data_IF_262183244114
#
_entry.id   IF_262183244114
#
_cell.length_a   1.000
_cell.length_b   1.000
_cell.length_c   1.000
_cell.angle_alpha   90.00
_cell.angle_beta   90.00
_cell.angle_gamma   90.00
#
_symmetry.space_group_name_H-M   'P 1'
#
loop_
_entity.id
_entity.type
_entity.pdbx_description
1 polymer ?
#
# COMPACT_ATOMS: atom_id res chain seq x y z
N UNK A 1 -6.36 -48.96 -29.67
CA UNK A 1 -7.30 -48.61 -30.37
C UNK A 1 -6.55 -48.23 -31.79
N UNK A 2 -7.08 -48.75 -32.64
CA UNK A 2 -6.77 -48.75 -34.27
C UNK A 2 -8.04 -47.99 -35.07
N UNK A 3 -7.26 -46.47 -35.58
CA UNK A 3 -7.99 -45.84 -36.02
C UNK A 3 -8.27 -45.95 -37.05
N UNK A 4 -9.11 -46.38 -38.25
CA UNK A 4 -9.21 -47.08 -39.23
C UNK A 4 -9.73 -45.15 -40.33
N UNK A 5 -8.59 -45.00 -41.02
CA UNK A 5 -8.84 -43.69 -42.30
C UNK A 5 -9.10 -44.08 -43.38
N UNK A 6 -8.74 -45.04 -43.58
CA UNK A 6 -8.19 -45.51 -45.21
C UNK A 6 -9.75 -45.00 -45.93
N UNK A 7 -10.75 -45.20 -45.75
CA UNK A 7 -12.26 -44.99 -46.48
C UNK A 7 -12.02 -43.47 -46.78
N UNK A 8 -11.51 -42.69 -45.96
CA UNK A 8 -11.59 -41.13 -45.84
C UNK A 8 -10.54 -40.58 -46.28
N UNK A 9 -9.75 -41.13 -47.08
CA UNK A 9 -8.18 -41.00 -47.62
C UNK A 9 -8.44 -41.44 -49.32
N UNK A 10 -9.51 -42.25 -49.75
CA UNK A 10 -9.50 -43.58 -50.79
C UNK A 10 -10.23 -42.40 -51.92
N UNK A 11 -10.76 -41.04 -51.75
CA UNK A 11 -10.93 -39.89 -53.09
C UNK A 11 -9.80 -38.97 -52.56
N UNK A 12 -8.57 -38.99 -53.17
CA UNK A 12 -7.78 -38.05 -53.43
C UNK A 12 -8.15 -36.51 -53.35
N UNK A 13 -8.98 -36.16 -53.25
CA UNK A 13 -9.74 -34.52 -53.23
C UNK A 13 -8.45 -33.81 -52.31
N UNK A 14 -8.17 -32.47 -53.02
CA UNK A 14 -7.33 -32.01 -52.88
C UNK A 14 -7.48 -31.21 -51.19
N UNK A 15 -8.67 -31.33 -50.59
CA UNK A 15 -8.88 -31.26 -49.11
C UNK A 15 -8.90 -32.55 -48.38
N UNK A 16 -8.98 -33.73 -48.81
CA UNK A 16 -9.03 -34.98 -48.02
C UNK A 16 -8.17 -35.13 -46.59
N UNK A 17 -7.00 -34.51 -46.72
CA UNK A 17 -5.89 -34.56 -46.05
C UNK A 17 -6.06 -33.16 -44.36
N UNK A 18 -6.96 -32.14 -44.99
CA UNK A 18 -7.32 -31.16 -44.51
C UNK A 18 -8.88 -31.45 -43.52
N UNK A 19 -9.52 -32.33 -43.97
CA UNK A 19 -10.91 -32.76 -43.79
C UNK A 19 -10.07 -33.57 -42.05
N UNK A 20 -9.25 -34.53 -41.91
CA UNK A 20 -8.59 -35.23 -40.73
C UNK A 20 -8.37 -34.60 -40.10
N UNK A 21 -7.31 -33.50 -40.45
CA UNK A 21 -7.29 -32.41 -39.73
C UNK A 21 -7.86 -31.56 -38.42
N UNK A 22 -8.97 -31.51 -39.28
CA UNK A 22 -10.13 -30.49 -38.81
C UNK A 22 -10.76 -31.85 -37.84
N UNK A 23 -10.82 -33.35 -37.83
CA UNK A 23 -11.68 -33.95 -37.21
C UNK A 23 -10.38 -34.34 -35.75
N UNK A 24 -9.41 -34.03 -36.21
CA UNK A 24 -8.39 -34.16 -35.20
C UNK A 24 -8.07 -32.98 -33.82
N UNK A 25 -8.62 -31.88 -34.70
CA UNK A 25 -8.45 -30.62 -33.68
C UNK A 25 -10.39 -30.99 -33.22
N UNK A 26 -11.29 -30.58 -33.73
CA UNK A 26 -12.58 -31.41 -32.92
C UNK A 26 -11.92 -32.07 -31.55
N UNK A 27 -11.58 -33.36 -31.98
CA UNK A 27 -11.29 -34.16 -30.91
C UNK A 27 -11.12 -33.57 -29.64
N UNK A 28 -9.19 -32.90 -30.18
CA UNK A 28 -8.70 -32.12 -28.93
C UNK A 28 -9.25 -30.88 -28.20
N UNK A 29 -9.49 -30.52 -29.07
CA UNK A 29 -10.84 -29.23 -28.36
C UNK A 29 -11.93 -29.88 -27.51
N UNK A 30 -12.24 -30.88 -28.01
CA UNK A 30 -12.98 -31.36 -26.56
C UNK A 30 -12.73 -32.03 -25.55
N UNK A 31 -11.55 -32.79 -25.58
CA UNK A 31 -10.84 -33.24 -24.78
C UNK A 31 -10.11 -31.94 -23.81
N UNK A 32 -9.59 -30.89 -24.08
CA UNK A 32 -8.93 -29.74 -23.34
C UNK A 32 -10.10 -29.35 -22.70
N UNK A 33 -11.81 -29.06 -23.22
CA UNK A 33 -12.56 -28.67 -22.42
C UNK A 33 -13.19 -29.39 -21.36
N UNK A 34 -13.13 -30.51 -21.51
CA UNK A 34 -12.73 -31.78 -20.44
C UNK A 34 -11.77 -31.39 -19.13
N UNK A 35 -10.40 -31.37 -19.59
CA UNK A 35 -9.55 -31.02 -18.43
C UNK A 35 -9.69 -29.73 -17.87
N UNK A 36 -10.74 -28.74 -18.49
CA UNK A 36 -10.33 -27.47 -18.09
C UNK A 36 -11.36 -27.48 -17.09
N UNK A 37 -12.54 -28.59 -16.88
CA UNK A 37 -13.44 -28.32 -16.53
C UNK A 37 -13.18 -29.16 -14.70
N UNK A 38 -12.23 -29.91 -14.87
CA UNK A 38 -11.67 -30.75 -14.08
C UNK A 38 -11.16 -29.57 -12.89
N UNK A 39 -10.33 -28.28 -13.14
CA UNK A 39 -9.61 -27.22 -12.42
C UNK A 39 -10.83 -26.78 -11.55
N UNK A 40 -10.22 -26.41 -10.27
CA UNK A 40 -11.28 -25.69 -9.41
C UNK A 40 -10.86 -24.52 -9.40
N UNK A 41 -10.67 -23.73 -10.47
CA UNK A 41 -9.58 -22.24 -10.60
C UNK A 41 -9.94 -21.16 -9.36
N UNK A 42 -11.38 -21.13 -9.05
CA UNK A 42 -11.91 -20.11 -8.35
C UNK A 42 -11.99 -20.23 -6.72
N UNK A 43 -11.63 -21.57 -6.58
CA UNK A 43 -10.83 -22.53 -4.91
C UNK A 43 -9.94 -21.96 -4.52
N UNK A 44 -8.66 -22.05 -5.53
CA UNK A 44 -7.33 -22.12 -5.50
C UNK A 44 -6.72 -20.62 -5.42
N UNK A 45 -7.54 -19.93 -6.21
CA UNK A 45 -7.29 -18.20 -6.40
C UNK A 45 -8.41 -17.80 -5.72
N UNK A 46 -9.04 -17.97 -5.03
CA UNK A 46 -10.27 -16.97 -4.16
C UNK A 46 -9.45 -17.23 -2.73
N UNK A 47 -8.31 -18.75 -2.07
CA UNK A 47 -7.86 -18.59 -1.03
C UNK A 47 -6.39 -17.49 -1.22
N UNK A 48 -5.60 -17.67 -2.35
CA UNK A 48 -4.58 -17.15 -2.56
C UNK A 48 -4.62 -15.42 -2.56
N UNK A 49 -5.79 -15.06 -3.19
CA UNK A 49 -6.18 -13.71 -3.53
C UNK A 49 -6.06 -13.34 -1.65
N UNK A 50 -7.38 -14.06 -1.09
CA UNK A 50 -7.30 -13.71 0.40
C UNK A 50 -6.37 -13.45 1.52
N UNK A 51 -5.26 -14.48 1.10
CA UNK A 51 -3.89 -14.31 2.28
C UNK A 51 -3.36 -12.98 1.14
N UNK A 52 -3.19 -12.31 0.12
CA UNK A 52 -2.28 -11.64 -0.19
C UNK A 52 -3.11 -10.35 0.11
N UNK A 53 -4.43 -10.06 0.05
CA UNK A 53 -5.28 -8.84 0.74
C UNK A 53 -4.85 -8.78 2.30
N UNK A 54 -5.29 -9.99 2.81
CA UNK A 54 -4.98 -9.80 4.18
C UNK A 54 -3.85 -9.08 4.65
N UNK A 55 -2.19 -9.67 3.63
CA UNK A 55 -1.33 -9.45 4.38
C UNK A 55 -0.53 -7.83 3.87
N UNK A 56 -1.55 -7.40 2.82
CA UNK A 56 -1.45 -5.90 2.66
C UNK A 56 -2.41 -5.29 3.55
N UNK A 57 -3.45 -5.23 3.56
CA UNK A 57 -4.11 -4.91 4.99
C UNK A 57 -3.07 -4.41 6.25
N UNK A 58 -2.69 -5.77 6.80
CA UNK A 58 -2.20 -5.89 7.91
C UNK A 58 -0.63 -5.21 8.23
N UNK A 59 -0.15 -5.32 6.66
CA UNK A 59 1.31 -4.35 6.44
C UNK A 59 1.00 -2.75 6.52
N UNK A 60 -0.25 -2.31 6.07
CA UNK A 60 -0.41 -1.20 5.93
C UNK A 60 -0.68 -0.52 7.67
N UNK A 61 -1.49 -1.30 8.38
CA UNK A 61 -2.19 -0.85 9.44
C UNK A 61 -0.74 -1.48 10.54
N UNK A 62 0.27 -1.81 9.91
CA UNK A 62 1.60 -1.52 10.43
C UNK A 62 2.74 -0.19 10.63
N UNK A 63 2.01 0.33 9.41
CA UNK A 63 3.03 1.59 9.26
C UNK A 63 3.13 2.60 10.41
N UNK A 64 3.95 2.86 11.14
CA UNK A 64 4.40 3.61 12.32
C UNK A 64 4.01 5.00 12.17
N UNK A 65 3.68 5.80 12.89
CA UNK A 65 2.77 7.12 12.85
C UNK A 65 4.10 7.75 14.03
N UNK A 66 4.26 9.00 13.34
CA UNK A 66 5.42 9.72 14.47
C UNK A 66 4.15 10.48 15.22
N UNK A 67 2.97 10.57 15.12
CA UNK A 67 2.18 11.35 15.89
C UNK A 67 1.82 11.15 17.42
N UNK A 68 1.77 10.04 17.90
CA UNK A 68 1.76 9.91 19.35
C UNK A 68 3.07 9.59 20.33
N UNK A 69 4.35 9.43 19.26
CA UNK A 69 5.09 9.39 20.72
C UNK A 69 5.82 11.15 20.24
N UNK A 70 5.70 12.05 19.07
CA UNK A 70 5.52 13.21 19.09
C UNK A 70 4.64 14.01 20.47
N UNK A 71 3.26 13.94 20.38
CA UNK A 71 2.94 13.92 21.45
C UNK A 71 3.15 14.05 22.67
N UNK A 72 3.39 12.78 23.10
CA UNK A 72 4.40 12.39 24.68
C UNK A 72 5.62 13.08 24.32
N UNK A 73 6.34 13.30 23.65
CA UNK A 73 7.44 14.01 23.96
C UNK A 73 7.15 15.46 23.86
N UNK A 74 6.13 16.21 23.18
CA UNK A 74 6.09 17.38 23.44
C UNK A 74 5.26 17.77 24.94
N UNK A 75 4.38 16.42 25.06
CA UNK A 75 4.64 16.60 26.89
C UNK A 75 5.19 16.49 27.84
N UNK A 76 5.95 15.63 27.63
CA UNK A 76 6.67 14.98 28.86
C UNK A 76 8.33 15.25 28.91
N UNK A 77 9.11 16.38 27.30
CA UNK A 77 10.02 16.58 27.40
C UNK A 77 9.63 18.02 27.74
N UNK A 78 10.05 18.84 29.08
CA UNK A 78 9.46 20.34 29.38
C UNK A 78 11.05 21.07 28.95
N UNK A 79 10.98 22.48 28.89
CA UNK A 79 11.56 23.11 28.44
C UNK A 79 11.50 24.24 27.18
N UNK A 80 11.38 25.25 27.05
CA UNK A 80 10.74 26.15 26.74
C UNK A 80 12.14 26.86 26.05
N UNK A 81 13.35 26.75 26.65
CA UNK A 81 14.70 26.91 26.87
C UNK A 81 15.35 26.30 25.29
N UNK A 82 16.47 26.69 24.69
CA UNK A 82 17.28 25.73 23.36
C UNK A 82 17.55 24.83 23.45
N UNK A 83 18.01 24.36 24.90
CA UNK A 83 18.11 22.78 25.43
C UNK A 83 17.22 22.14 25.46
N UNK A 84 15.95 22.56 25.90
CA UNK A 84 14.78 21.73 25.82
C UNK A 84 13.89 21.80 24.16
N UNK A 85 14.04 22.59 24.03
CA UNK A 85 13.73 21.99 21.90
C UNK A 85 15.01 21.15 21.48
N UNK A 86 16.20 22.06 21.37
CA UNK A 86 17.01 20.90 21.02
C UNK A 86 16.98 19.17 21.51
N UNK A 87 16.49 19.20 22.84
CA UNK A 87 16.04 17.47 22.94
C UNK A 87 14.84 16.91 22.40
N UNK A 88 13.83 17.66 22.30
CA UNK A 88 12.57 17.32 21.74
C UNK A 88 12.61 17.22 20.22
N UNK A 89 13.26 18.20 19.37
CA UNK A 89 13.87 18.13 17.93
C UNK A 89 14.75 17.00 17.51
N UNK A 90 15.39 16.83 18.25
CA UNK A 90 16.53 15.50 18.17
C UNK A 90 16.09 14.28 18.63
N UNK A 91 15.04 13.86 19.33
CA UNK A 91 14.08 13.04 19.69
C UNK A 91 12.98 12.91 18.56
N UNK A 92 12.68 13.42 17.89
CA UNK A 92 11.46 13.38 16.75
C UNK A 92 12.30 13.30 15.45
N UNK A 93 13.71 13.43 15.32
CA UNK A 93 14.72 13.45 14.82
C UNK A 93 15.10 11.75 14.44
N UNK A 94 15.17 11.44 15.68
CA UNK A 94 15.53 10.00 15.97
C UNK A 94 14.71 9.20 15.18
N UNK A 95 13.41 8.95 15.75
CA UNK A 95 11.90 8.65 15.57
C UNK A 95 11.66 8.64 13.73
N UNK A 96 11.67 9.49 13.26
CA UNK A 96 12.22 10.00 11.69
C UNK A 96 13.28 9.17 10.92
N UNK A 97 14.77 9.10 11.53
CA UNK A 97 15.38 8.58 11.06
C UNK A 97 15.52 7.03 11.16
N UNK A 98 14.86 6.14 12.28
CA UNK A 98 14.18 4.87 12.35
C UNK A 98 13.37 4.38 11.20
N UNK A 99 12.37 5.69 10.86
CA UNK A 99 11.69 5.20 9.86
C UNK A 99 12.00 4.96 8.65
N UNK A 100 13.00 6.65 8.19
CA UNK A 100 13.61 6.45 7.19
C UNK A 100 14.43 5.13 6.60
N UNK A 101 15.14 4.73 7.45
CA UNK A 101 16.03 3.33 7.35
C UNK A 101 15.34 2.23 7.05
N UNK A 102 14.03 2.26 8.22
CA UNK A 102 13.17 1.33 7.66
C UNK A 102 12.60 0.94 6.51
N UNK A 103 12.26 2.26 5.58
CA UNK A 103 11.53 2.24 4.60
C UNK A 103 12.29 1.88 3.21
N UNK A 104 13.99 2.71 3.91
CA UNK A 104 14.99 2.64 2.63
C UNK A 104 15.36 1.02 2.51
N UNK A 105 15.19 0.31 3.78
CA UNK A 105 15.00 -1.33 3.46
C UNK A 105 14.28 -2.40 2.58
N UNK A 106 12.59 -1.55 2.83
CA UNK A 106 11.35 -2.27 2.20
C UNK A 106 11.02 -2.12 0.67
N UNK A 107 11.39 -0.63 0.80
CA UNK A 107 10.86 0.22 -0.55
C UNK A 107 11.97 0.82 -1.01
N UNK A 108 11.82 0.10 -2.54
CA UNK A 108 13.11 0.14 -3.78
C UNK A 108 12.80 2.27 -3.76
N UNK A 109 11.57 2.47 -3.96
CA UNK A 109 11.68 4.48 -3.99
C UNK A 109 12.26 5.27 -3.22
N UNK A 110 12.38 4.87 -1.88
CA UNK A 110 12.74 5.01 -0.41
C UNK A 110 14.37 4.62 -0.60
N UNK A 111 14.95 3.70 -1.17
CA UNK A 111 16.15 3.16 -1.61
C UNK A 111 17.00 4.00 -2.38
N UNK A 112 16.00 4.78 -3.35
CA UNK A 112 16.62 5.46 -4.31
C UNK A 112 16.68 7.26 -4.17
N UNK A 113 15.81 7.01 -2.95
CA UNK A 113 15.85 8.55 -2.62
C UNK A 113 17.04 8.66 -1.54
N UNK A 114 17.41 7.74 -0.53
CA UNK A 114 18.40 7.42 -0.04
C UNK A 114 19.36 6.64 -0.08
N UNK A 115 19.78 6.77 -1.18
CA UNK A 115 21.56 5.74 -1.89
C UNK A 115 21.98 5.97 -1.01
N UNK A 116 22.72 6.90 0.17
CA UNK A 116 23.86 7.39 1.00
C UNK A 116 23.19 8.07 2.06
N UNK A 117 24.13 8.27 3.29
CA UNK A 117 24.13 8.82 4.25
C UNK A 117 24.12 10.10 4.17
N UNK A 118 24.58 10.70 3.05
CA UNK A 118 24.82 11.56 2.60
C UNK A 118 23.25 12.62 1.73
N UNK A 119 22.75 11.49 1.30
CA UNK A 119 21.14 12.16 1.14
C UNK A 119 20.38 12.28 2.37
N UNK A 120 20.69 10.96 3.30
CA UNK A 120 19.75 11.50 4.43
C UNK A 120 20.36 12.73 4.98
N UNK A 121 21.40 12.91 5.53
CA UNK A 121 21.97 14.43 5.67
C UNK A 121 21.40 15.85 4.74
N UNK A 122 21.33 15.67 3.83
CA UNK A 122 20.95 16.80 2.80
C UNK A 122 19.46 16.53 3.21
N UNK A 123 18.87 16.06 3.45
CA UNK A 123 17.33 15.67 3.59
C UNK A 123 16.76 16.52 5.23
N UNK A 124 18.04 16.55 5.64
CA UNK A 124 17.26 16.63 7.33
C UNK A 124 17.48 15.73 8.09
N UNK A 125 17.58 14.21 8.16
CA UNK A 125 17.23 13.33 8.58
C UNK A 125 18.34 12.86 9.41
N UNK A 126 19.73 13.15 9.39
CA UNK A 126 20.82 12.85 10.25
C UNK A 126 21.60 13.74 10.15
N UNK A 127 22.48 13.75 10.84
CA UNK A 127 23.76 15.02 11.06
C UNK A 127 24.92 14.28 10.84
N UNK A 128 25.75 15.00 10.41
CA UNK A 128 27.57 14.74 10.09
C UNK A 128 27.78 14.23 11.27
N UNK A 129 27.79 14.49 12.48
CA UNK A 129 28.32 13.65 13.99
C UNK A 129 27.64 12.25 14.29
N UNK A 130 26.32 12.15 13.37
CA UNK A 130 25.77 10.50 13.70
C UNK A 130 25.80 9.86 12.51
N UNK A 131 26.25 10.34 11.26
CA UNK A 131 27.03 9.44 9.97
C UNK A 131 28.07 8.79 10.73
N UNK A 132 29.20 9.59 11.45
CA UNK A 132 30.10 8.78 11.89
C UNK A 132 30.27 7.49 13.01
N UNK A 133 29.04 7.55 13.89
CA UNK A 133 28.60 6.10 14.09
C UNK A 133 28.03 5.41 13.41
N UNK A 134 27.33 5.72 12.52
CA UNK A 134 27.01 4.41 11.45
C UNK A 134 27.51 4.05 10.71
N UNK A 135 28.88 4.84 10.19
CA UNK A 135 29.90 4.43 9.76
C UNK A 135 30.65 3.42 10.29
N UNK A 136 31.43 4.04 11.46
CA UNK A 136 32.23 3.13 12.89
C UNK A 136 31.38 1.81 12.74
N UNK A 137 30.02 1.92 12.71
CA UNK A 137 29.38 0.28 13.27
C UNK A 137 29.06 -0.35 11.43
N UNK A 138 28.91 0.03 10.92
CA UNK A 138 29.28 -0.57 9.46
C UNK A 138 30.47 -1.34 8.78
N UNK A 139 31.98 -0.90 9.72
CA UNK A 139 32.61 -1.44 10.01
C UNK A 139 32.57 -2.71 10.71
N UNK A 140 32.08 -2.80 11.52
CA UNK A 140 31.65 -3.82 12.70
C UNK A 140 30.84 -4.75 12.33
N UNK A 141 29.16 -4.59 11.55
CA UNK A 141 28.02 -5.37 11.06
C UNK A 141 28.11 -5.01 9.97
N UNK A 142 27.26 -5.94 9.00
CA UNK A 142 26.68 -6.00 8.03
C UNK A 142 25.18 -5.96 8.69
N UNK A 143 24.64 -5.79 9.67
CA UNK A 143 23.37 -5.58 9.43
C UNK A 143 22.83 -4.75 9.31
N UNK A 144 21.53 -4.30 9.49
CA UNK A 144 20.56 -2.78 9.82
C UNK A 144 20.78 -2.05 10.57
N UNK A 145 20.47 -1.43 10.82
CA UNK A 145 21.06 -0.27 12.09
C UNK A 145 19.86 0.70 12.00
N UNK A 146 18.48 0.37 12.07
CA UNK A 146 16.93 1.08 11.95
C UNK A 146 16.63 0.84 13.74
N UNK A 147 17.65 0.34 14.72
CA UNK A 147 17.32 -0.12 15.54
C UNK A 147 18.15 1.43 16.06
N UNK A 148 19.61 1.85 16.39
CA UNK A 148 19.89 2.79 16.47
C UNK A 148 19.52 3.98 16.56
N UNK A 149 18.89 4.84 15.86
CA UNK A 149 18.28 5.69 16.36
C UNK A 149 17.19 6.04 17.26
N UNK A 150 16.70 4.35 17.30
CA UNK A 150 15.82 4.26 18.99
C UNK A 150 16.32 4.07 20.18
N UNK A 151 17.78 3.34 20.05
CA UNK A 151 18.35 3.41 21.09
C UNK A 151 18.81 5.06 21.48
N UNK A 152 19.24 5.61 20.82
CA UNK A 152 19.28 7.43 21.19
C UNK A 152 18.35 7.98 21.21
N UNK A 153 17.31 8.03 20.77
CA UNK A 153 15.77 8.37 21.35
C UNK A 153 15.23 7.68 22.63
N UNK A 154 16.17 6.47 23.10
CA UNK A 154 15.57 6.04 24.55
C UNK A 154 16.60 6.98 25.63
N UNK A 155 17.89 6.99 24.96
CA UNK A 155 18.96 7.59 26.18
C UNK A 155 18.56 9.45 25.94
N UNK A 156 18.00 9.88 25.09
CA UNK A 156 17.34 11.21 24.69
C UNK A 156 16.85 11.63 25.97
N UNK A 157 15.55 10.37 26.35
CA UNK A 157 14.68 10.57 27.32
C UNK A 157 15.17 10.30 29.19
N UNK A 158 15.98 9.29 28.83
CA UNK A 158 16.95 9.09 29.90
C UNK A 158 17.65 10.80 30.24
N UNK A 159 18.28 11.38 29.53
CA UNK A 159 18.84 12.68 29.69
C UNK A 159 18.22 13.76 29.71
N UNK A 160 17.28 13.99 29.47
CA UNK A 160 15.70 14.83 30.10
C UNK A 160 15.40 14.53 30.81
N UNK A 161 15.19 13.53 31.64
CA UNK A 161 14.87 13.35 33.13
C UNK A 161 16.25 13.57 34.22
N UNK A 162 17.48 13.08 33.81
CA UNK A 162 18.55 13.47 34.51
C UNK A 162 18.53 14.90 34.75
N UNK A 163 18.32 15.60 33.51
CA UNK A 163 18.82 17.12 33.52
C UNK A 163 16.81 17.78 34.35
N UNK A 164 16.11 17.08 34.66
CA UNK A 164 14.65 17.07 35.71
C UNK A 164 13.54 17.89 34.66
N UNK A 165 14.05 17.76 33.35
CA UNK A 165 12.85 18.19 31.64
C UNK A 165 11.70 17.33 31.74
N UNK A 166 11.73 15.62 32.30
CA UNK A 166 10.75 14.87 32.64
C UNK A 166 9.77 14.89 33.98
N UNK A 167 8.97 15.46 34.57
CA UNK A 167 8.81 15.30 35.63
C UNK A 167 8.89 14.09 36.38
N UNK A 168 8.36 13.25 35.49
CA UNK A 168 7.74 12.04 36.35
C UNK A 168 8.11 10.66 35.85
N UNK A 169 8.07 9.68 36.88
CA UNK A 169 8.65 8.37 35.90
C UNK A 169 7.52 8.01 35.11
N UNK A 170 6.54 8.22 34.79
CA UNK A 170 5.36 7.87 34.49
C UNK A 170 5.60 7.64 32.45
N UNK A 171 5.83 9.89 32.60
CA UNK A 171 6.24 10.61 31.65
C UNK A 171 7.39 9.76 30.76
N UNK A 172 8.19 9.24 31.73
CA UNK A 172 9.31 8.57 30.95
C UNK A 172 9.01 7.45 30.63
N UNK A 173 8.37 6.54 31.31
CA UNK A 173 7.76 4.95 31.10
C UNK A 173 6.78 4.97 30.02
N UNK A 174 6.17 6.51 29.63
CA UNK A 174 5.10 6.17 28.60
C UNK A 174 5.62 6.67 27.38
N UNK A 175 7.15 7.14 27.02
CA UNK A 175 7.77 7.39 26.08
C UNK A 175 8.50 6.58 25.60
N UNK A 176 9.17 5.65 26.64
CA UNK A 176 9.98 4.69 26.48
C UNK A 176 9.09 3.58 25.68
N UNK A 177 7.81 3.39 26.43
CA UNK A 177 6.76 2.22 25.98
C UNK A 177 6.36 2.50 24.40
N UNK A 178 6.11 3.69 23.76
CA UNK A 178 6.19 4.11 22.75
C UNK A 178 6.88 3.90 21.69
N UNK A 179 8.05 3.83 21.90
CA UNK A 179 9.20 3.94 21.38
C UNK A 179 9.28 2.47 21.15
N UNK A 180 9.05 1.38 21.89
CA UNK A 180 9.32 0.07 21.57
C UNK A 180 8.30 -0.37 20.61
N UNK A 181 6.37 0.21 20.86
CA UNK A 181 5.73 -0.12 20.05
C UNK A 181 6.01 -0.04 18.59
N UNK A 182 6.52 1.48 18.25
CA UNK A 182 7.31 2.01 17.34
C UNK A 182 8.27 0.76 16.80
N UNK A 183 8.73 0.18 17.35
CA UNK A 183 10.58 -0.77 17.00
C UNK A 183 9.79 -1.84 16.96
N UNK A 184 8.26 -2.14 16.99
CA UNK A 184 7.80 -3.37 17.30
C UNK A 184 6.77 -3.43 15.95
N UNK A 185 6.24 -2.26 15.56
CA UNK A 185 5.47 -2.31 14.39
C UNK A 185 6.39 -2.10 13.04
N UNK A 186 7.60 -1.33 13.11
CA UNK A 186 8.35 -1.61 12.10
C UNK A 186 9.09 -3.06 12.09
N UNK A 187 9.45 -3.35 12.96
CA UNK A 187 9.70 -4.99 12.68
C UNK A 187 9.42 -5.86 12.47
N UNK A 188 8.10 -6.15 12.68
CA UNK A 188 6.54 -6.77 11.42
C UNK A 188 6.64 -6.53 10.49
N UNK A 189 7.00 -5.49 10.14
CA UNK A 189 6.88 -4.43 8.34
C UNK A 189 8.16 -5.28 8.14
N UNK A 190 9.41 -5.07 8.44
CA UNK A 190 10.62 -6.00 8.19
C UNK A 190 10.32 -7.39 7.86
N UNK A 191 9.83 -8.04 9.12
CA UNK A 191 9.29 -9.40 8.98
C UNK A 191 8.38 -9.90 7.84
N UNK A 192 7.50 -9.35 7.12
CA UNK A 192 6.73 -9.17 6.27
C UNK A 192 7.53 -9.31 4.82
N UNK A 193 8.32 -8.02 4.76
CA UNK A 193 9.28 -7.68 3.75
C UNK A 193 10.15 -9.49 3.79
N UNK A 194 10.49 -9.78 4.54
CA UNK A 194 11.73 -11.09 4.73
C UNK A 194 11.15 -12.07 4.50
N UNK A 195 9.77 -12.46 4.75
CA UNK A 195 8.95 -13.42 4.39
C UNK A 195 7.45 -13.45 3.62
N UNK A 196 7.87 -13.20 2.45
CA UNK A 196 6.80 -13.14 1.59
C UNK A 196 5.98 -14.82 1.64
N UNK A 197 5.12 -14.85 0.88
CA UNK A 197 3.71 -16.21 0.57
C UNK A 197 5.04 -16.97 -0.07
N UNK A 198 4.81 -18.26 0.40
CA UNK A 198 5.70 -18.95 -0.26
C UNK A 198 5.62 -19.27 -1.80
N UNK A 199 7.06 -19.01 -2.32
CA UNK A 199 6.68 -19.13 -3.84
C UNK A 199 6.34 -20.12 -4.55
N UNK A 200 6.37 -21.14 -3.54
CA UNK A 200 5.39 -22.61 -4.05
C UNK A 200 3.87 -22.21 -4.59
N UNK A 201 3.18 -21.63 -3.57
CA UNK A 201 2.08 -20.92 -3.58
C UNK A 201 1.46 -20.37 -4.74
N UNK A 202 2.25 -19.36 -5.24
CA UNK A 202 2.33 -18.31 -6.00
C UNK A 202 2.50 -19.14 -7.65
N UNK A 203 3.40 -20.23 -7.38
CA UNK A 203 4.09 -20.86 -8.67
C UNK A 203 2.64 -22.00 -9.05
N UNK A 204 2.03 -22.36 -8.32
CA UNK A 204 0.94 -23.16 -8.37
C UNK A 204 -0.44 -22.23 -8.27
N UNK A 205 -0.93 -21.46 -8.02
CA UNK A 205 -1.95 -20.38 -8.50
C UNK A 205 -1.65 -19.66 -10.26
N UNK A 206 -0.51 -19.32 -10.17
CA UNK A 206 -0.50 -18.64 -11.28
C UNK A 206 -0.28 -20.04 -12.64
N UNK A 207 0.16 -21.16 -12.58
CA UNK A 207 0.36 -22.29 -13.23
C UNK A 207 -0.87 -23.18 -13.57
N UNK A 208 -2.09 -22.92 -12.37
CA UNK A 208 -3.14 -23.24 -12.26
C UNK A 208 -4.04 -22.62 -13.15
N UNK A 209 -3.68 -21.23 -13.08
CA UNK A 209 -4.83 -20.24 -13.69
C UNK A 209 -4.46 -20.34 -15.33
N UNK A 210 -3.09 -20.28 -15.81
CA UNK A 210 -2.37 -20.08 -17.35
C UNK A 210 -2.77 -21.32 -18.12
N UNK A 211 -2.81 -23.01 -16.94
CA UNK A 211 -3.28 -24.36 -17.28
C UNK A 211 -4.96 -24.29 -17.99
N UNK A 212 -5.70 -23.30 -17.04
CA UNK A 212 -7.57 -22.78 -17.64
C UNK A 212 -7.15 -22.46 -18.65
N UNK A 213 -6.59 -21.54 -18.38
CA UNK A 213 -6.57 -21.01 -19.96
C UNK A 213 -6.13 -21.22 -21.02
N UNK A 214 -5.17 -22.25 -21.04
CA UNK A 214 -4.26 -22.87 -21.87
C UNK A 214 -5.44 -23.90 -22.32
N UNK A 215 -6.05 -24.71 -21.68
CA UNK A 215 -6.79 -25.63 -22.00
C UNK A 215 -8.03 -24.81 -22.89
N UNK A 216 -8.39 -23.30 -22.50
CA UNK A 216 -9.87 -22.60 -22.72
C UNK A 216 -9.50 -22.14 -24.34
N UNK A 217 -8.30 -22.10 -24.89
CA UNK A 217 -7.73 -21.34 -25.86
C UNK A 217 -8.27 -22.84 -26.82
N UNK A 218 -7.95 -23.71 -26.72
CA UNK A 218 -8.89 -25.12 -27.52
C UNK A 218 -9.84 -25.51 -27.52
N UNK A 219 -10.61 -25.34 -26.10
CA UNK A 219 -11.54 -26.05 -26.06
C UNK A 219 -12.90 -25.34 -26.05
N UNK A 220 -12.47 -23.97 -26.03
CA UNK A 220 -13.59 -22.96 -26.27
C UNK A 220 -13.57 -22.78 -28.16
N UNK A 221 -13.25 -23.41 -28.87
CA UNK A 221 -13.08 -22.83 -30.08
C UNK A 221 -14.81 -23.54 -30.43
N UNK A 222 -15.19 -22.72 -31.38
CA UNK A 222 -16.67 -22.83 -32.12
C UNK A 222 -16.41 -24.58 -32.95
N UNK A 223 -16.88 -25.01 -32.79
CA UNK A 223 -16.86 -26.66 -33.78
C UNK A 223 -17.71 -26.21 -34.44
N UNK A 224 -17.71 -27.11 -36.16
CA UNK A 224 -18.56 -27.07 -36.94
C UNK A 224 -19.82 -27.79 -36.14
N UNK A 225 -20.81 -26.84 -36.50
CA UNK A 225 -22.18 -27.42 -36.15
C UNK A 225 -22.69 -28.14 -36.87
N UNK A 226 -23.07 -28.87 -38.07
CA UNK A 226 -23.21 -29.89 -39.06
C UNK A 226 -23.04 -30.95 -38.61
N UNK A 227 -21.49 -31.20 -37.22
CA UNK A 227 -21.40 -32.54 -36.92
C UNK A 227 -22.31 -33.14 -35.71
N UNK A 228 -22.90 -32.41 -34.98
CA UNK A 228 -24.14 -32.59 -33.50
C UNK A 228 -23.16 -32.57 -32.69
N UNK A 229 -21.86 -32.28 -32.31
CA UNK A 229 -21.57 -32.40 -31.52
C UNK A 229 -22.58 -31.40 -29.75
N UNK A 230 -22.41 -32.24 -28.80
CA UNK A 230 -22.84 -31.47 -27.28
C UNK A 230 -22.61 -30.56 -27.12
N UNK A 231 -23.38 -29.22 -27.21
CA UNK A 231 -22.95 -28.19 -26.79
C UNK A 231 -22.07 -26.71 -27.45
N UNK A 232 -22.11 -27.33 -28.48
CA UNK A 232 -21.48 -27.22 -30.16
C UNK A 232 -22.61 -26.62 -31.02
N UNK A 233 -23.80 -26.04 -30.43
CA UNK A 233 -24.70 -26.11 -31.92
C UNK A 233 -25.11 -25.04 -32.74
N UNK A 234 -24.08 -24.02 -31.73
CA UNK A 234 -23.82 -22.30 -32.72
C UNK A 234 -22.51 -21.65 -32.56
N UNK A 235 -22.41 -21.47 -33.93
CA UNK A 235 -20.36 -20.62 -33.88
C UNK A 235 -21.54 -19.19 -33.91
N UNK A 236 -20.61 -18.39 -32.68
CA UNK A 236 -20.59 -16.80 -32.53
C UNK A 236 -19.48 -16.47 -33.30
N UNK A 237 -18.75 -16.95 -33.11
CA UNK A 237 -17.28 -16.46 -34.49
C UNK A 237 -16.57 -15.77 -32.93
N UNK A 238 -16.95 -14.98 -32.18
CA UNK A 238 -16.31 -14.40 -31.29
C UNK A 238 -17.15 -14.87 -29.77
N UNK A 239 -15.79 -15.33 -29.00
CA UNK A 239 -16.41 -16.53 -27.38
C UNK A 239 -16.35 -15.06 -26.77
N UNK A 240 -17.19 -14.27 -26.57
CA UNK A 240 -17.53 -13.14 -25.68
C UNK A 240 -17.85 -13.67 -24.23
N UNK A 241 -18.30 -14.69 -24.01
CA UNK A 241 -18.63 -14.94 -21.91
C UNK A 241 -16.70 -15.87 -22.11
N UNK A 242 -16.25 -16.58 -22.77
CA UNK A 242 -14.90 -16.95 -22.81
C UNK A 242 -13.55 -15.68 -21.93
N UNK A 243 -13.90 -14.41 -23.30
CA UNK A 243 -13.60 -13.01 -23.05
C UNK A 243 -13.43 -12.46 -21.22
N UNK A 244 -15.48 -12.43 -21.08
CA UNK A 244 -15.68 -12.21 -19.62
C UNK A 244 -14.69 -13.15 -18.43
N UNK A 245 -15.18 -14.05 -18.66
CA UNK A 245 -14.29 -15.33 -17.99
C UNK A 245 -12.68 -15.11 -18.16
N UNK A 246 -12.39 -14.85 -18.82
CA UNK A 246 -10.51 -14.24 -19.01
C UNK A 246 -10.25 -13.22 -17.52
N UNK A 247 -11.12 -11.82 -18.08
CA UNK A 247 -11.25 -10.49 -17.37
C UNK A 247 -11.13 -11.31 -15.93
N UNK A 248 -12.46 -11.67 -15.71
CA UNK A 248 -12.38 -12.23 -14.57
C UNK A 248 -11.01 -12.98 -13.21
N UNK A 249 -10.81 -13.86 -13.98
CA UNK A 249 -10.29 -14.93 -13.54
C UNK A 249 -8.19 -14.80 -13.56
N UNK A 250 -8.26 -14.08 -14.75
CA UNK A 250 -6.97 -12.95 -14.98
C UNK A 250 -6.85 -11.74 -14.27
N UNK A 251 -8.01 -11.20 -13.83
CA UNK A 251 -8.09 -9.67 -13.57
C UNK A 251 -7.77 -9.88 -12.17
N UNK A 252 -8.29 -11.01 -11.46
CA UNK A 252 -8.49 -11.51 -9.76
C UNK A 252 -7.20 -11.96 -9.59
N UNK A 253 -6.20 -12.90 -10.52
CA UNK A 253 -5.00 -13.03 -10.43
C UNK A 253 -3.63 -11.73 -10.18
N UNK A 254 -4.38 -10.82 -11.57
CA UNK A 254 -3.54 -9.87 -11.06
C UNK A 254 -3.89 -8.45 -9.94
N UNK A 255 -4.81 -8.55 -9.68
CA UNK A 255 -5.19 -8.15 -7.83
C UNK A 255 -4.03 -8.89 -6.80
N UNK A 256 -3.99 -10.19 -7.00
CA UNK A 256 -2.96 -10.80 -6.00
C UNK A 256 -1.60 -10.05 -6.28
N UNK A 257 -1.28 -10.30 -7.72
CA UNK A 257 0.72 -9.78 -8.08
C UNK A 257 0.34 -8.35 -7.89
N UNK A 258 -0.67 -7.34 -7.89
CA UNK A 258 -0.32 -5.90 -7.55
C UNK A 258 -0.21 -5.74 -6.07
N UNK A 259 -0.93 -6.50 -5.28
CA UNK A 259 -0.75 -6.24 -3.61
C UNK A 259 -0.02 -7.81 -3.08
N UNK A 260 0.90 -7.60 -3.73
CA UNK A 260 1.45 -9.10 -2.87
C UNK A 260 3.04 -8.21 -2.38
N UNK A 261 3.60 -6.67 -2.89
CA UNK A 261 4.80 -6.43 -2.45
C UNK A 261 4.19 -4.44 -2.81
N UNK A 262 3.06 -4.17 -1.46
CA UNK A 262 2.84 -3.06 -1.72
C UNK A 262 3.84 -1.91 -1.32
N UNK A 263 5.03 -1.64 -1.06
CA UNK A 263 6.20 -1.12 -0.94
C UNK A 263 6.69 -1.14 -2.33
N UNK A 264 6.64 -1.48 -3.08
CA UNK A 264 7.12 -1.61 -4.65
C UNK A 264 7.29 -0.39 -5.72
N UNK A 265 6.83 -0.55 -7.08
CA UNK A 265 6.94 0.72 -7.80
C UNK A 265 5.32 0.92 -8.41
N UNK A 266 4.51 -0.17 -8.28
CA UNK A 266 3.49 0.19 -9.05
C UNK A 266 2.70 1.36 -8.39
N UNK A 267 1.72 1.61 -9.44
CA UNK A 267 0.52 2.93 -8.72
C UNK A 267 -0.49 2.57 -7.88
N UNK A 268 -0.08 2.01 -7.36
CA UNK A 268 -1.25 1.41 -5.88
C UNK A 268 -0.53 1.08 -5.31
N UNK A 269 0.70 0.84 -5.05
CA UNK A 269 1.77 0.66 -4.23
C UNK A 269 1.84 2.07 -3.14
N UNK A 270 1.85 2.01 -1.82
CA UNK A 270 1.67 2.52 -0.77
C UNK A 270 3.59 3.80 -1.21
N UNK A 271 2.86 5.05 -1.00
CA UNK A 271 3.07 6.22 -1.08
C UNK A 271 4.33 6.94 0.26
N UNK A 272 5.65 5.61 0.40
CA UNK A 272 6.10 5.92 1.61
C UNK A 272 6.85 7.17 0.99
N UNK A 273 7.24 7.63 0.31
CA UNK A 273 7.95 9.02 0.19
C UNK A 273 7.13 10.45 0.45
N UNK A 274 5.46 10.46 0.39
CA UNK A 274 4.91 11.04 1.01
C UNK A 274 4.79 10.77 2.46
N UNK A 275 4.79 9.78 2.88
CA UNK A 275 4.66 9.26 4.18
C UNK A 275 5.68 10.19 5.02
N UNK A 276 7.11 9.42 4.66
CA UNK A 276 8.33 10.50 5.28
C UNK A 276 8.61 12.04 5.48
N UNK A 277 8.05 12.60 4.00
CA UNK A 277 7.68 14.29 3.79
C UNK A 277 7.03 14.44 5.20
N UNK A 278 5.47 13.84 4.99
CA UNK A 278 4.61 14.24 5.86
C UNK A 278 4.83 14.10 7.91
N UNK A 279 5.74 12.66 7.82
CA UNK A 279 6.21 11.95 9.27
C UNK A 279 7.45 13.04 9.44
N UNK A 280 8.20 13.54 8.81
CA UNK A 280 9.08 14.77 9.37
C UNK A 280 8.65 16.23 9.77
N UNK A 281 7.85 16.77 8.64
CA UNK A 281 6.92 18.06 8.79
C UNK A 281 6.18 18.18 9.94
N UNK A 282 5.68 16.88 10.06
CA UNK A 282 4.47 17.13 11.44
C UNK A 282 5.04 16.71 12.55
N UNK A 283 6.06 16.14 12.91
CA UNK A 283 7.07 15.62 14.18
C UNK A 283 7.62 17.29 14.19
N UNK A 284 8.27 17.81 13.88
CA UNK A 284 8.92 19.03 14.04
C UNK A 284 7.88 19.71 14.38
N UNK A 285 6.73 20.21 13.96
CA UNK A 285 6.01 20.83 14.52
C UNK A 285 5.31 20.82 15.68
N UNK A 286 4.75 19.67 15.98
CA UNK A 286 4.07 19.21 16.73
C UNK A 286 5.33 19.39 18.13
N UNK A 287 6.49 18.76 17.87
CA UNK A 287 7.64 18.85 19.01
C UNK A 287 7.86 20.58 19.27
N UNK A 288 8.46 21.37 18.03
CA UNK A 288 8.78 22.71 18.69
C UNK A 288 7.60 23.84 18.65
N UNK A 289 7.00 23.97 17.50
CA UNK A 289 5.82 25.18 17.19
C UNK A 289 4.85 24.97 18.38
N UNK A 290 3.89 23.65 18.40
CA UNK A 290 2.94 23.19 19.41
C UNK A 290 3.53 23.45 20.51
N UNK A 291 4.91 23.04 21.10
CA UNK A 291 4.93 23.13 22.55
C UNK A 291 4.84 24.62 23.08
N UNK A 292 5.42 25.72 22.00
CA UNK A 292 5.30 27.09 22.19
C UNK A 292 3.92 27.47 22.28
N UNK A 293 3.01 27.50 20.90
CA UNK A 293 1.93 28.08 21.17
C UNK A 293 0.38 27.14 21.20
N UNK A 294 -0.59 27.43 21.88
CA UNK A 294 -1.31 27.03 22.31
C UNK A 294 -2.59 28.29 22.47
N UNK A 295 -3.91 27.94 21.46
CA UNK A 295 -4.79 29.38 21.46
C UNK A 295 -4.84 29.79 23.17
N UNK A 296 -4.69 31.00 23.59
CA UNK A 296 -5.05 31.61 24.76
C UNK A 296 -6.26 31.51 25.52
N UNK A 297 -7.40 30.38 24.84
CA UNK A 297 -8.60 30.67 24.56
C UNK A 297 -9.10 29.26 25.43
N UNK A 298 -9.39 29.04 26.74
CA UNK A 298 -10.73 27.95 27.65
C UNK A 298 -11.47 29.26 27.34
N UNK A 299 -12.06 29.65 26.09
CA UNK A 299 -13.16 30.78 25.85
C UNK A 299 -14.20 29.17 25.50
N UNK A 300 -15.39 28.82 26.06
CA UNK A 300 -16.70 28.28 25.22
C UNK A 300 -16.22 28.69 23.92
N UNK A 301 -16.87 27.93 22.79
CA UNK A 301 -17.33 28.18 21.78
C UNK A 301 -18.66 28.85 22.28
N UNK A 302 -18.78 30.53 21.71
CA UNK A 302 -20.05 31.25 22.13
C UNK A 302 -21.16 30.83 21.69
N UNK A 303 -21.44 30.87 22.65
CA UNK A 303 -22.98 30.03 22.68
C UNK A 303 -23.46 31.32 22.50
N UNK A 304 -24.32 31.75 21.19
CA UNK A 304 -25.06 32.25 20.49
C UNK A 304 -25.61 32.79 21.71
N UNK A 305 -25.87 33.93 22.56
CA UNK A 305 -26.80 34.69 23.16
C UNK A 305 -28.09 34.33 22.12
N UNK A 306 -28.94 33.32 22.94
CA UNK A 306 -30.29 33.42 21.99
C UNK A 306 -31.17 34.36 22.45
N UNK A 307 -30.75 35.52 22.49
CA UNK A 307 -31.87 37.06 22.54
C UNK A 307 -32.15 37.32 21.42
N UNK A 308 -31.97 36.26 20.37
CA UNK A 308 -33.40 37.03 19.06
C UNK A 308 -34.29 35.87 19.22
N UNK A 309 -35.37 36.23 19.82
CA UNK A 309 -36.65 36.24 19.28
C UNK A 309 -37.02 36.57 17.66
N UNK A 310 -37.72 34.94 17.44
CA UNK A 310 -37.78 35.04 16.36
C UNK A 310 -36.49 33.91 15.55
N UNK A 311 -36.68 32.94 15.78
CA UNK A 311 -36.56 31.25 14.68
C UNK A 311 -37.90 31.10 14.38
N UNK A 312 -38.35 31.45 13.34
CA UNK A 312 -39.58 30.61 13.06
C UNK A 312 -39.93 28.70 12.96
N UNK A 313 -41.32 29.07 13.27
CA UNK A 313 -41.20 27.26 13.38
C UNK A 313 -41.32 26.78 12.33
N UNK A 314 -40.21 25.43 12.99
CA UNK A 314 -40.06 24.21 11.72
C UNK A 314 -41.54 23.31 11.23
N UNK A 315 -41.73 23.55 10.16
CA UNK A 315 -43.43 22.67 9.88
C UNK A 315 -42.92 21.58 9.68
N UNK A 316 -44.00 20.52 10.03
CA UNK A 316 -43.36 19.42 9.78
C UNK A 316 -43.73 18.63 8.44
N UNK A 317 -43.29 17.69 8.18
CA UNK A 317 -42.64 16.88 6.81
C UNK A 317 -43.80 16.77 6.13
N UNK A 318 -44.81 17.35 5.26
CA UNK A 318 -45.79 16.71 4.35
C UNK A 318 -44.88 16.31 3.31
N UNK A 319 -45.22 14.88 3.16
CA UNK A 319 -45.42 13.82 1.32
C UNK A 319 -45.88 14.63 1.19
N UNK A 320 -44.58 15.00 -0.58
CA UNK A 320 -45.86 14.74 -1.61
C UNK A 320 -44.66 15.82 -2.71
N UNK A 321 -43.81 14.84 -3.46
CA UNK A 321 -42.58 15.31 -4.73
C UNK A 321 -44.38 15.00 -5.79
N UNK A 322 -43.96 15.82 -6.78
CA UNK A 322 -43.04 15.89 -7.58
C UNK A 322 -42.46 17.44 -8.71
N UNK A 323 -42.47 16.90 -9.66
CA UNK A 323 -41.14 17.04 -10.40
C UNK A 323 -39.69 17.60 -10.11
N UNK A 324 -38.15 17.69 -10.73
CA UNK A 324 -37.48 18.37 -11.07
C UNK A 324 -37.29 18.91 -12.31
N UNK A 325 -37.63 20.19 -12.25
CA UNK A 325 -36.72 21.17 -13.55
C UNK A 325 -35.26 21.12 -13.17
N UNK A 326 -34.64 20.55 -14.13
CA UNK A 326 -33.19 20.69 -14.21
C UNK A 326 -32.93 22.88 -15.01
N UNK A 327 -31.57 23.25 -14.46
CA UNK A 327 -31.17 24.17 -15.22
C UNK A 327 -29.94 23.83 -14.30
N UNK A 328 -28.97 23.41 -15.66
CA UNK A 328 -27.20 23.88 -15.91
C UNK A 328 -26.98 24.99 -15.46
N UNK A 329 -25.95 25.96 -14.46
CA UNK A 329 -25.23 26.69 -14.93
C UNK A 329 -24.58 27.29 -13.70
N UNK A 330 -23.53 26.56 -13.21
CA UNK A 330 -22.18 27.72 -12.94
C UNK A 330 -21.54 26.32 -13.06
N UNK A 331 -20.08 27.30 -13.98
CA UNK A 331 -18.67 26.52 -13.82
C UNK A 331 -18.00 26.37 -12.21
N UNK A 332 -17.26 25.40 -12.07
CA UNK A 332 -16.31 24.51 -10.88
C UNK A 332 -15.30 25.33 -11.47
N UNK A 333 -14.44 26.43 -10.87
CA UNK A 333 -13.27 26.49 -11.25
C UNK A 333 -12.75 25.62 -10.35
N UNK A 334 -11.59 24.91 -11.13
CA UNK A 334 -10.43 23.84 -10.97
C UNK A 334 -9.12 24.25 -10.17
N UNK A 335 -9.33 24.38 -8.37
CA UNK A 335 -7.87 24.19 -8.45
C UNK A 335 -7.00 24.07 -9.00
N UNK A 336 -5.54 23.80 -9.35
CA UNK A 336 -4.74 23.53 -9.80
C UNK A 336 -4.42 22.59 -8.58
N UNK A 337 -3.84 21.03 -9.02
CA UNK A 337 -3.72 19.90 -7.73
C UNK A 337 -2.11 20.42 -8.21
N UNK A 338 -1.42 20.35 -6.74
CA UNK A 338 0.15 20.53 -6.37
C UNK A 338 0.58 19.56 -7.33
N UNK A 339 1.96 20.25 -8.18
CA UNK A 339 3.00 19.77 -8.82
C UNK A 339 3.73 18.81 -7.94
N UNK A 340 3.82 17.48 -8.04
CA UNK A 340 4.95 16.60 -7.43
C UNK A 340 6.34 17.13 -7.89
N UNK A 341 7.09 18.24 -7.46
CA UNK A 341 8.37 18.40 -7.21
C UNK A 341 8.75 18.20 -5.29
N UNK A 342 9.44 17.13 -5.28
CA UNK A 342 10.44 17.03 -3.97
C UNK A 342 11.07 18.27 -3.42
N UNK A 343 10.68 19.11 -3.35
CA UNK A 343 10.87 20.78 -2.68
C UNK A 343 10.26 20.95 -1.34
N UNK A 344 10.80 20.19 0.04
CA UNK A 344 10.23 20.85 1.57
C UNK A 344 9.70 22.45 1.27
N UNK A 345 8.65 21.90 1.75
CA UNK A 345 8.11 23.77 1.58
C UNK A 345 8.77 24.74 2.26
N UNK A 346 9.16 26.24 1.90
CA UNK A 346 9.97 27.48 2.56
C UNK A 346 9.72 26.85 4.07
N UNK A 347 8.73 26.79 4.39
CA UNK A 347 8.39 27.02 6.20
C UNK A 347 9.24 25.71 6.33
N UNK A 348 9.31 24.53 5.82
CA UNK A 348 10.12 23.98 6.25
C UNK A 348 11.97 23.82 5.96
N UNK A 349 12.36 24.75 5.27
CA UNK A 349 14.07 25.43 5.13
C UNK A 349 13.79 25.74 6.72
N UNK A 350 13.12 26.84 7.01
CA UNK A 350 13.59 27.67 8.05
C UNK A 350 13.11 26.94 9.26
N UNK A 351 12.20 25.74 9.70
CA UNK A 351 12.20 25.06 11.04
C UNK A 351 13.27 23.95 10.36
N UNK A 352 14.02 23.19 9.17
CA UNK A 352 14.89 22.63 9.65
C UNK A 352 15.85 22.80 9.85
N UNK A 353 16.50 24.26 9.47
CA UNK A 353 17.65 24.90 9.94
C UNK A 353 18.60 24.71 8.77
N UNK A 354 18.28 25.16 8.08
CA UNK A 354 19.01 25.25 6.47
C UNK A 354 19.30 27.03 6.51
#
# INVERSE_FOLDING_TARGET
MTVTYTTKVTNTGFCGFSRLLLRLFEKIAMSCEYFRNVFPISFVLGFYVSIVVQRWWEQYMLIPWPDTICILASAYIEGLDERGRQLRRSFARYINLSFALAFANISPRVTRRFASYQHLIDQGYMTSSERKVFEMLDGHSQHHKIWLPLVWATLLVRTARREGRCPDDHGQKAVINEITNLRYNVGKLQEYHTMSVPLVYTQVVTLATYSYFGFAIVGRQFLDPEQGYDSHEVDFYVPIFTFLQFVFYMGWLKVAESLLNPFGDDDDDFDTIDFLDRHLEVSYMMVDVMHKFYPDTLQQPSTQNNNNKDSPPTAPPTSDNPPLHTDNNTRADVMPKPTKTGRLSPLMKVLVGF
#
